data_IF_839303233661
#
_entry.id   IF_839303233661
#
_cell.length_a   1.000
_cell.length_b   1.000
_cell.length_c   1.000
_cell.angle_alpha   90.00
_cell.angle_beta   90.00
_cell.angle_gamma   90.00
#
_symmetry.space_group_name_H-M   'P 1'
#
loop_
_entity.id
_entity.type
_entity.pdbx_description
1 polymer ?
#
# COMPACT_ATOMS: atom_id res chain seq x y z
N UNK A 1 -9.75 -29.58 -12.71
CA UNK A 1 -8.97 -30.71 -12.03
C UNK A 1 -8.96 -31.10 -10.78
N UNK A 2 -8.93 -32.22 -10.27
CA UNK A 2 -9.52 -32.68 -8.89
C UNK A 2 -8.01 -32.19 -8.18
N UNK A 3 -7.84 -31.33 -6.69
CA UNK A 3 -7.12 -31.45 -5.73
C UNK A 3 -6.07 -33.03 -6.10
N UNK A 4 -6.98 -34.39 -5.95
CA UNK A 4 -6.47 -35.44 -5.77
C UNK A 4 -6.00 -35.99 -7.24
N UNK A 5 -5.93 -35.21 -7.89
CA UNK A 5 -5.15 -35.71 -9.21
C UNK A 5 -4.15 -34.90 -9.79
N UNK A 6 -3.52 -34.13 -8.55
CA UNK A 6 -2.04 -33.54 -8.56
C UNK A 6 -1.36 -34.32 -8.08
N UNK A 7 0.05 -34.64 -9.18
CA UNK A 7 1.43 -34.52 -8.49
C UNK A 7 1.64 -33.40 -7.21
N UNK A 8 2.34 -34.38 -6.71
CA UNK A 8 3.39 -33.34 -5.40
C UNK A 8 3.90 -32.08 -5.90
N UNK A 9 4.59 -31.95 -7.12
CA UNK A 9 4.98 -31.00 -7.72
C UNK A 9 4.37 -30.11 -8.32
N UNK A 10 2.72 -30.50 -8.58
CA UNK A 10 1.92 -29.68 -9.03
C UNK A 10 1.55 -29.01 -8.10
N UNK A 11 1.01 -29.78 -7.05
CA UNK A 11 0.51 -29.38 -5.97
C UNK A 11 1.40 -27.79 -5.11
N UNK A 12 2.94 -28.12 -4.58
CA UNK A 12 3.68 -27.13 -4.70
C UNK A 12 3.97 -26.46 -5.18
N UNK A 13 3.55 -26.24 -6.79
CA UNK A 13 4.01 -25.13 -7.78
C UNK A 13 2.33 -24.26 -7.45
N UNK A 14 1.36 -24.84 -7.17
CA UNK A 14 -0.25 -23.87 -6.96
C UNK A 14 0.36 -23.27 -5.59
N UNK A 15 1.05 -24.24 -4.67
CA UNK A 15 1.08 -23.66 -3.14
C UNK A 15 1.84 -22.55 -3.59
N UNK A 16 3.12 -22.56 -4.11
CA UNK A 16 4.18 -21.62 -4.21
C UNK A 16 4.01 -20.39 -5.63
N UNK A 17 2.76 -20.27 -6.18
CA UNK A 17 1.90 -19.18 -6.77
C UNK A 17 1.30 -18.52 -6.22
N UNK A 18 0.38 -19.37 -5.25
CA UNK A 18 -0.76 -18.47 -4.42
C UNK A 18 -0.20 -17.44 -3.15
N UNK A 19 1.08 -18.20 -2.74
CA UNK A 19 1.98 -17.42 -2.08
C UNK A 19 2.76 -16.11 -2.30
N UNK A 20 2.98 -16.44 -3.93
CA UNK A 20 3.86 -15.10 -4.48
C UNK A 20 2.70 -14.23 -5.01
N UNK A 21 1.47 -14.54 -4.93
CA UNK A 21 0.75 -13.44 -5.45
C UNK A 21 0.37 -12.76 -4.10
N UNK A 22 0.23 -13.53 -3.34
CA UNK A 22 -0.05 -12.83 -1.74
C UNK A 22 0.96 -11.81 -1.17
N UNK A 23 2.08 -12.23 -1.44
CA UNK A 23 3.24 -11.62 -0.95
C UNK A 23 3.22 -10.18 -1.93
N UNK A 24 2.81 -10.42 -3.30
CA UNK A 24 2.76 -9.28 -4.47
C UNK A 24 1.98 -8.54 -3.89
N UNK A 25 0.90 -8.63 -3.59
CA UNK A 25 -0.23 -7.77 -2.92
C UNK A 25 -0.14 -6.61 -1.49
N UNK A 26 0.76 -7.74 -0.66
CA UNK A 26 1.48 -7.08 0.80
C UNK A 26 2.76 -6.47 0.26
N UNK A 27 3.28 -6.39 -0.23
CA UNK A 27 4.99 -6.20 -0.43
C UNK A 27 5.03 -4.75 -1.79
N UNK A 28 4.07 -4.75 -2.70
CA UNK A 28 3.66 -4.02 -3.34
C UNK A 28 3.23 -2.76 -3.41
N UNK A 29 3.79 -1.56 -3.32
CA UNK A 29 3.13 -0.45 -3.36
C UNK A 29 1.63 -0.29 -4.67
N UNK A 30 0.62 -0.67 -4.57
CA UNK A 30 -0.39 -0.62 -5.42
C UNK A 30 -0.11 1.21 -6.27
N UNK A 31 0.36 2.15 -6.04
CA UNK A 31 0.43 3.34 -6.44
C UNK A 31 2.12 3.35 -7.18
N UNK A 32 2.65 2.55 -7.01
CA UNK A 32 4.28 2.72 -7.47
C UNK A 32 4.26 2.85 -9.09
N UNK A 33 4.62 3.75 -8.98
CA UNK A 33 4.96 4.60 -10.46
C UNK A 33 3.89 5.37 -11.15
N UNK A 34 2.90 5.92 -10.31
CA UNK A 34 1.84 6.75 -10.21
C UNK A 34 2.44 7.76 -10.29
N UNK A 35 2.21 9.28 -11.16
CA UNK A 35 2.19 10.83 -11.15
C UNK A 35 0.69 11.12 -10.07
N UNK A 36 1.57 12.31 -9.97
CA UNK A 36 0.51 12.96 -8.44
C UNK A 36 -0.84 13.80 -9.55
N UNK A 37 -1.83 13.94 -9.38
CA UNK A 37 -2.83 14.20 -9.95
C UNK A 37 -3.01 15.58 -9.50
N UNK A 38 -3.27 16.76 -10.62
CA UNK A 38 -3.01 18.25 -10.25
C UNK A 38 -3.67 18.60 -8.88
N UNK A 39 -4.67 18.04 -8.74
CA UNK A 39 -5.60 18.72 -7.34
C UNK A 39 -4.31 18.17 -6.45
N UNK A 40 -3.79 17.32 -6.14
CA UNK A 40 -2.77 16.59 -5.32
C UNK A 40 -0.97 17.80 -5.29
N UNK A 41 -1.12 18.04 -6.42
CA UNK A 41 -0.18 19.18 -6.64
C UNK A 41 -0.33 20.32 -6.06
N UNK A 42 -1.25 20.63 -6.20
CA UNK A 42 -1.71 22.26 -6.01
C UNK A 42 -2.00 22.34 -4.24
N UNK A 43 -2.44 20.88 -3.47
CA UNK A 43 -2.64 21.09 -2.58
C UNK A 43 -1.21 21.16 -1.54
N UNK A 44 -0.06 20.47 -2.27
CA UNK A 44 1.38 20.46 -1.67
C UNK A 44 1.85 21.43 -1.85
N UNK A 45 1.77 22.39 -3.07
CA UNK A 45 2.02 23.58 -2.92
C UNK A 45 1.59 24.62 -2.09
N UNK A 46 0.36 24.11 -1.86
CA UNK A 46 -0.69 25.66 -0.61
C UNK A 46 0.17 25.08 0.64
N UNK A 47 0.52 23.72 0.78
CA UNK A 47 0.44 23.32 2.82
C UNK A 47 2.70 23.74 2.21
N UNK A 48 3.14 23.97 1.37
CA UNK A 48 4.85 23.70 1.21
C UNK A 48 4.84 25.53 1.88
N UNK A 49 4.03 26.36 1.22
CA UNK A 49 3.85 27.39 1.35
C UNK A 49 3.80 28.11 2.65
N UNK A 50 2.72 27.25 3.21
CA UNK A 50 2.63 27.47 4.84
C UNK A 50 3.12 27.68 5.71
N UNK A 51 3.19 28.93 6.74
CA UNK A 51 3.91 28.83 7.58
C UNK A 51 3.36 28.54 8.94
N UNK A 52 1.83 28.18 8.79
CA UNK A 52 1.04 27.80 9.85
C UNK A 52 1.60 26.74 10.73
N UNK A 53 1.13 26.47 11.42
CA UNK A 53 1.96 25.35 12.53
C UNK A 53 1.13 25.16 13.51
N UNK A 54 0.67 23.67 14.19
CA UNK A 54 -0.41 23.37 15.00
C UNK A 54 0.81 22.17 16.25
N UNK A 55 0.57 23.12 17.39
CA UNK A 55 1.63 21.96 18.09
C UNK A 55 1.07 20.21 18.45
N UNK A 56 2.20 19.91 18.25
CA UNK A 56 2.67 18.17 18.25
C UNK A 56 0.92 17.55 19.06
N UNK A 57 1.01 18.29 20.18
CA UNK A 57 -0.41 17.23 20.98
C UNK A 57 -1.60 17.47 20.28
N UNK A 58 -1.89 18.93 19.32
CA UNK A 58 -2.78 18.75 18.23
C UNK A 58 -3.03 17.90 17.19
N UNK A 59 -1.40 17.93 16.82
CA UNK A 59 -1.38 16.95 15.33
C UNK A 59 -2.20 15.08 16.12
N UNK A 60 -1.95 14.96 17.18
CA UNK A 60 -2.01 13.64 18.33
C UNK A 60 -3.54 13.29 18.19
N UNK A 61 -4.31 14.66 18.73
CA UNK A 61 -5.66 14.63 18.52
C UNK A 61 -6.49 14.48 17.86
N UNK A 62 -5.78 15.03 16.26
CA UNK A 62 -6.63 15.30 15.01
C UNK A 62 -6.73 14.14 14.24
N UNK A 63 -5.49 12.95 14.35
CA UNK A 63 -5.20 12.16 13.70
C UNK A 63 -5.16 10.67 14.55
N UNK A 64 -5.82 10.78 15.25
CA UNK A 64 -5.81 9.97 16.85
C UNK A 64 -4.62 8.88 17.18
N UNK A 65 -3.63 9.64 17.13
CA UNK A 65 -2.03 9.05 16.67
C UNK A 65 -2.03 9.21 18.30
N UNK A 66 -1.82 7.78 19.01
CA UNK A 66 -1.74 7.43 20.47
C UNK A 66 0.17 7.94 20.90
#
# INVERSE_FOLDING_TARGET
MKIADLTVEELQALIKNAIHEELQALLTDPDSGRELTQEMETRLTSSLQSTERIPFDEVKKRYNLH
#
